data_IF_543953609737
#
_entry.id   IF_543953609737
#
_cell.length_a   1.000
_cell.length_b   1.000
_cell.length_c   1.000
_cell.angle_alpha   90.00
_cell.angle_beta   90.00
_cell.angle_gamma   90.00
#
_symmetry.space_group_name_H-M   'P 1'
#
loop_
_entity.id
_entity.type
_entity.pdbx_description
1 polymer ?
#
# COMPACT_ATOMS: atom_id res chain seq x y z
N UNK A 1 -17.23 2.77 -1.27
CA UNK A 1 -17.52 2.43 -0.14
C UNK A 1 -18.55 1.92 0.44
N UNK A 2 -18.50 1.03 0.90
CA UNK A 2 -19.66 0.12 1.63
C UNK A 2 -19.73 0.44 2.96
N UNK A 3 -21.06 1.08 4.13
CA UNK A 3 -21.19 1.66 4.92
C UNK A 3 -21.37 0.31 5.59
N UNK A 4 -21.02 0.24 7.40
CA UNK A 4 -21.49 -0.60 8.17
C UNK A 4 -21.65 -0.15 9.59
N UNK A 5 -22.24 -0.37 10.07
CA UNK A 5 -22.48 0.07 11.53
C UNK A 5 -21.17 0.95 12.59
N UNK A 6 -20.07 0.25 12.01
CA UNK A 6 -19.17 0.45 12.80
C UNK A 6 -17.91 1.78 11.82
N UNK A 7 -18.39 2.00 10.55
CA UNK A 7 -17.57 2.81 9.94
C UNK A 7 -18.04 2.09 8.61
N UNK A 8 -16.58 2.55 7.59
CA UNK A 8 -17.18 2.23 5.68
C UNK A 8 -15.74 1.14 5.82
N UNK A 9 -16.33 0.79 4.65
CA UNK A 9 -15.45 -0.52 4.04
C UNK A 9 -14.75 0.39 2.61
N UNK A 10 -13.88 0.29 2.64
CA UNK A 10 -12.97 1.10 1.37
C UNK A 10 -12.71 0.07 0.77
N UNK A 11 -13.15 -0.02 -0.77
CA UNK A 11 -12.99 -0.69 -2.25
C UNK A 11 -11.81 -0.47 -2.94
N UNK A 12 -11.48 0.76 -2.69
CA UNK A 12 -10.39 1.47 -3.83
C UNK A 12 -10.08 2.54 -3.02
N UNK A 13 -8.65 2.96 -3.27
CA UNK A 13 -7.58 3.95 -2.34
C UNK A 13 -6.84 3.62 -0.82
N UNK A 14 -7.12 2.36 -0.75
CA UNK A 14 -6.85 1.68 0.42
C UNK A 14 -5.36 1.99 0.53
N UNK A 15 -4.22 2.03 -0.28
CA UNK A 15 -2.73 2.37 0.03
C UNK A 15 -2.74 4.05 -0.06
N UNK A 16 -3.38 4.43 -0.87
CA UNK A 16 -3.63 6.52 -0.90
C UNK A 16 -3.27 6.96 0.61
N UNK A 17 -5.06 6.40 1.07
CA UNK A 17 -5.63 6.72 2.54
C UNK A 17 -4.39 6.01 3.70
N UNK A 18 -3.85 4.77 3.54
CA UNK A 18 -3.32 4.58 4.52
C UNK A 18 -1.71 4.97 4.39
N UNK A 19 -1.20 5.92 3.45
CA UNK A 19 -0.28 6.54 3.31
C UNK A 19 -0.37 7.98 4.07
N UNK A 20 -1.69 8.66 3.55
CA UNK A 20 -2.40 9.88 4.51
C UNK A 20 -2.39 9.90 6.11
N UNK A 21 -2.80 8.45 6.30
CA UNK A 21 -3.09 8.24 7.70
C UNK A 21 -1.65 8.06 8.34
N UNK A 22 -0.60 7.51 7.94
CA UNK A 22 1.07 7.51 8.08
C UNK A 22 1.55 9.13 8.32
N UNK A 23 1.20 9.48 7.20
CA UNK A 23 2.01 11.57 7.66
C UNK A 23 1.40 11.96 8.79
N UNK A 24 -0.70 12.04 8.65
CA UNK A 24 -1.10 12.55 9.93
C UNK A 24 -0.34 11.96 11.21
N UNK A 25 -0.58 10.93 11.21
CA UNK A 25 -0.13 10.25 12.69
C UNK A 25 1.62 10.38 13.07
N UNK A 26 2.15 10.55 11.83
CA UNK A 26 3.60 11.23 12.27
C UNK A 26 3.79 12.00 12.70
N UNK A 27 3.34 13.34 11.91
CA UNK A 27 3.21 14.77 12.07
C UNK A 27 2.60 15.04 13.49
N UNK A 28 1.81 14.45 13.70
CA UNK A 28 1.16 14.44 15.33
C UNK A 28 2.13 14.54 16.33
N UNK A 29 2.93 13.42 15.99
CA UNK A 29 4.30 12.83 17.03
C UNK A 29 4.88 13.89 17.00
N UNK A 30 5.31 14.66 15.75
CA UNK A 30 6.55 15.55 15.46
C UNK A 30 6.20 17.07 15.64
N UNK A 31 4.81 17.74 16.25
CA UNK A 31 5.08 18.88 16.40
C UNK A 31 4.27 19.68 15.01
N UNK A 32 4.07 19.07 14.51
CA UNK A 32 2.73 19.68 13.49
C UNK A 32 1.13 19.92 13.89
N UNK A 33 0.38 20.94 13.79
CA UNK A 33 -0.88 20.72 13.85
C UNK A 33 -1.50 20.25 12.60
N UNK A 34 -2.15 19.44 13.17
CA UNK A 34 -2.85 18.31 11.80
C UNK A 34 -4.51 18.22 12.56
N UNK A 35 -4.93 18.85 12.17
CA UNK A 35 -6.27 18.77 12.39
C UNK A 35 -7.65 17.89 11.88
N UNK A 36 -7.15 16.83 11.02
CA UNK A 36 -7.06 15.42 10.50
C UNK A 36 -7.20 14.17 11.51
N UNK A 37 -8.24 13.84 11.64
CA UNK A 37 -8.30 12.50 12.07
C UNK A 37 -9.70 11.46 11.53
N UNK A 38 -8.70 9.95 11.56
CA UNK A 38 -9.36 9.69 11.22
C UNK A 38 -8.68 7.93 11.32
N UNK A 39 -9.44 6.83 11.57
CA UNK A 39 -8.81 5.36 11.86
C UNK A 39 -8.95 4.64 10.72
N UNK A 40 -8.29 3.73 10.47
CA UNK A 40 -7.95 2.38 9.52
C UNK A 40 -7.78 1.11 10.46
N UNK A 41 -8.71 0.31 9.78
CA UNK A 41 -8.75 -1.05 10.13
C UNK A 41 -8.55 -1.65 8.88
N UNK A 42 -7.24 -3.24 8.87
CA UNK A 42 -7.78 -4.03 8.09
C UNK A 42 -8.18 -5.47 9.03
N UNK A 43 -9.38 -5.80 7.76
CA UNK A 43 -10.11 -7.01 8.80
C UNK A 43 -9.46 -8.42 8.84
N UNK A 44 -8.41 -8.30 8.07
CA UNK A 44 -7.79 -9.81 7.91
C UNK A 44 -5.83 -9.61 8.90
N UNK A 45 -5.49 -8.40 9.13
CA UNK A 45 -4.36 -8.49 9.19
C UNK A 45 -3.60 -7.77 10.33
N UNK A 46 -3.75 -8.43 11.29
CA UNK A 46 -3.92 -8.38 12.84
C UNK A 46 -2.29 -7.98 13.05
N UNK A 47 -1.17 -8.05 12.82
CA UNK A 47 -0.24 -7.72 12.49
C UNK A 47 0.04 -6.63 12.25
N UNK A 48 -0.66 -6.07 10.77
CA UNK A 48 -0.34 -4.29 10.54
C UNK A 48 -1.18 -3.19 11.40
N UNK A 49 -2.51 -4.03 12.16
CA UNK A 49 -3.46 -3.44 12.90
C UNK A 49 -2.47 -2.87 14.08
N UNK A 50 -1.77 -4.01 14.62
CA UNK A 50 -1.09 -3.51 16.39
C UNK A 50 0.08 -2.86 15.88
N UNK A 51 0.75 -3.09 14.36
CA UNK A 51 1.75 -2.08 14.26
C UNK A 51 1.29 -0.38 14.03
N UNK A 52 0.04 -0.28 13.26
CA UNK A 52 -0.43 1.14 13.06
C UNK A 52 -0.89 1.36 14.14
N UNK A 53 -1.86 0.73 15.39
CA UNK A 53 -2.03 1.29 16.39
C UNK A 53 -1.00 1.87 17.71
N UNK A 54 0.30 0.91 17.66
CA UNK A 54 1.76 1.60 17.67
C UNK A 54 2.36 2.62 17.28
N UNK A 55 1.97 2.78 15.91
CA UNK A 55 2.22 4.71 15.24
C UNK A 55 1.16 5.31 15.70
N UNK A 56 0.32 5.39 16.31
CA UNK A 56 -0.76 6.26 16.20
C UNK A 56 -0.41 6.39 17.86
N UNK A 57 -0.13 5.54 19.00
CA UNK A 57 0.07 5.72 20.09
C UNK A 57 1.39 6.62 20.44
N UNK A 58 2.66 6.45 19.69
CA UNK A 58 4.00 6.34 20.14
C UNK A 58 4.94 6.99 18.42
N UNK A 59 3.92 7.35 17.78
CA UNK A 59 4.29 7.91 16.50
C UNK A 59 5.39 7.43 15.43
N UNK A 60 5.89 5.74 16.28
CA UNK A 60 6.71 4.72 15.48
C UNK A 60 5.83 3.60 15.89
N UNK A 61 6.58 2.76 15.50
CA UNK A 61 7.01 1.34 15.14
C UNK A 61 7.99 0.15 14.99
N UNK A 62 8.63 -0.87 16.03
CA UNK A 62 9.48 -1.84 15.61
C UNK A 62 9.46 -2.86 15.19
N UNK A 63 8.24 -3.51 14.96
CA UNK A 63 8.19 -4.58 14.42
C UNK A 63 8.10 -4.65 12.88
N UNK A 64 8.63 -5.55 12.40
CA UNK A 64 9.32 -5.25 10.86
C UNK A 64 8.76 -6.61 10.15
N UNK A 65 7.88 -7.71 10.46
CA UNK A 65 7.98 -8.87 10.79
C UNK A 65 7.30 -9.38 9.35
N UNK A 66 6.01 -8.34 8.73
CA UNK A 66 5.11 -8.74 7.61
C UNK A 66 5.64 -7.92 6.50
N UNK A 67 5.26 -8.27 5.72
CA UNK A 67 5.81 -7.20 4.30
C UNK A 67 4.89 -5.79 4.79
N UNK A 68 3.70 -5.62 5.25
CA UNK A 68 3.08 -4.72 5.63
C UNK A 68 3.65 -3.73 6.14
N UNK A 69 4.37 -4.17 7.35
CA UNK A 69 5.02 -3.60 8.20
C UNK A 69 6.48 -3.09 8.00
N UNK A 70 7.00 -3.51 6.83
CA UNK A 70 8.15 -3.46 6.54
C UNK A 70 7.93 -2.38 5.45
N UNK A 71 6.69 -2.09 4.83
CA UNK A 71 6.45 -1.02 3.83
C UNK A 71 6.51 0.30 4.54
N UNK A 72 5.33 -0.15 5.51
CA UNK A 72 4.92 1.31 6.73
C UNK A 72 6.32 1.89 7.14
N UNK A 73 7.13 0.88 7.71
CA UNK A 73 8.08 1.07 7.99
C UNK A 73 8.95 1.97 7.25
N UNK A 74 9.55 1.58 5.97
CA UNK A 74 9.66 2.48 4.84
C UNK A 74 9.03 3.64 4.47
N UNK A 75 7.79 3.84 4.98
CA UNK A 75 7.16 4.74 4.37
C UNK A 75 7.11 5.92 5.34
N UNK A 76 7.25 5.60 6.66
CA UNK A 76 7.70 6.33 7.86
C UNK A 76 9.49 6.84 7.82
N UNK A 77 10.02 6.45 7.15
CA UNK A 77 11.40 6.66 6.96
C UNK A 77 11.47 7.75 5.97
N UNK A 78 10.76 7.38 4.73
CA UNK A 78 10.40 8.85 3.61
C UNK A 78 9.82 9.73 4.22
N UNK A 79 8.87 10.10 5.70
CA UNK A 79 8.25 10.80 5.46
C UNK A 79 9.38 11.82 6.66
N UNK A 80 9.79 11.51 7.30
CA UNK A 80 10.88 11.88 8.27
C UNK A 80 11.80 12.27 7.43
N UNK A 81 12.30 11.66 6.39
CA UNK A 81 13.11 12.51 5.77
C UNK A 81 12.77 13.93 4.52
N UNK A 82 11.49 13.98 4.49
CA UNK A 82 10.91 15.22 4.08
C UNK A 82 10.02 16.02 5.09
N UNK A 83 10.52 15.82 6.18
CA UNK A 83 9.87 16.85 7.10
C UNK A 83 9.72 18.36 7.17
N UNK A 84 11.04 18.69 6.14
CA UNK A 84 10.74 20.57 5.82
C UNK A 84 9.50 20.83 5.08
N UNK A 85 9.01 19.51 4.27
CA UNK A 85 8.33 19.69 3.23
C UNK A 85 6.58 19.07 4.03
N UNK A 86 6.30 18.91 5.27
CA UNK A 86 4.75 18.43 5.26
C UNK A 86 3.82 19.97 6.06
N UNK A 87 4.68 20.91 6.04
CA UNK A 87 3.98 22.07 6.08
C UNK A 87 3.42 22.75 4.94
N UNK A 88 3.80 22.75 3.73
CA UNK A 88 3.38 22.82 2.40
C UNK A 88 2.62 21.76 2.09
N UNK A 89 3.32 20.39 2.31
CA UNK A 89 1.89 19.28 2.12
C UNK A 89 0.54 19.70 2.63
N UNK A 90 0.66 19.88 3.71
CA UNK A 90 -0.69 19.91 4.45
C UNK A 90 -1.60 21.02 4.18
N UNK A 91 -1.18 22.43 3.47
CA UNK A 91 -1.35 23.50 2.90
C UNK A 91 -2.06 23.29 1.63
N UNK A 92 -1.55 22.40 0.90
CA UNK A 92 -1.47 22.04 -0.08
C UNK A 92 -2.84 21.49 -0.01
N UNK A 93 -2.84 20.10 0.78
CA UNK A 93 -4.01 18.99 0.82
C UNK A 93 -5.10 19.51 1.50
N UNK A 94 -5.37 20.87 2.46
CA UNK A 94 -6.29 21.41 2.84
C UNK A 94 -7.06 22.12 1.74
N UNK A 95 -6.16 22.91 0.89
CA UNK A 95 -6.56 24.14 -0.02
C UNK A 95 -7.01 23.14 -1.86
N UNK A 96 -6.44 22.43 -1.87
CA UNK A 96 -5.99 22.02 -3.39
C UNK A 96 -6.68 20.47 -3.92
N UNK A 97 -6.57 20.23 -2.64
CA UNK A 97 -7.07 18.52 -3.15
C UNK A 97 -8.63 18.09 -2.57
N UNK A 98 -8.80 17.39 -3.15
CA UNK A 98 -10.02 17.07 -3.24
C UNK A 98 -10.91 15.54 -3.60
N UNK A 99 -11.35 15.05 -2.91
CA UNK A 99 -11.65 13.76 -2.60
C UNK A 99 -13.22 13.71 -3.22
N UNK A 100 -13.20 12.41 -4.30
CA UNK A 100 -14.15 11.32 -4.53
C UNK A 100 -14.37 10.83 -3.62
N UNK A 101 -15.90 11.10 -3.07
CA UNK A 101 -16.47 10.30 -1.90
C UNK A 101 -18.00 9.16 -2.82
N UNK A 102 -16.98 8.30 -2.83
CA UNK A 102 -19.15 7.49 -3.71
C UNK A 102 -19.09 6.46 -3.10
N UNK A 103 -19.92 6.83 -2.39
CA UNK A 103 -20.85 5.08 -1.99
C UNK A 103 -21.61 4.36 -2.56
N UNK A 104 -21.13 2.97 -2.25
CA UNK A 104 -21.75 1.72 -2.95
C UNK A 104 -23.20 1.28 -2.22
N UNK A 105 -24.18 0.13 -3.13
CA UNK A 105 -24.91 -0.48 -1.94
C UNK A 105 -24.46 -1.65 -1.34
N UNK A 106 -24.95 -1.77 -0.70
CA UNK A 106 -24.11 -3.06 0.51
C UNK A 106 -24.23 -4.04 -0.25
N UNK A 107 -22.68 -5.12 -0.46
CA UNK A 107 -22.65 -6.12 -1.19
C UNK A 107 -22.32 -6.18 -2.49
N UNK A 108 -22.32 -4.87 -2.92
CA UNK A 108 -21.56 -3.99 -4.45
C UNK A 108 -20.34 -4.19 -4.51
N UNK A 109 -19.39 -4.02 -3.47
CA UNK A 109 -18.24 -3.85 -3.21
C UNK A 109 -17.22 -4.62 -4.59
N UNK A 110 -17.44 -5.88 -4.34
CA UNK A 110 -16.80 -6.53 -5.45
C UNK A 110 -16.63 -6.29 -6.77
N UNK A 111 -18.09 -5.96 -7.22
CA UNK A 111 -18.55 -5.73 -9.12
C UNK A 111 -18.50 -4.42 -9.12
N UNK A 112 -18.15 -3.51 -8.30
CA UNK A 112 -17.75 -2.05 -8.19
C UNK A 112 -16.22 -2.53 -8.55
N UNK A 113 -15.38 -2.81 -7.50
CA UNK A 113 -14.06 -3.22 -7.67
C UNK A 113 -13.91 -3.61 -9.10
N UNK A 114 -14.72 -4.72 -9.34
CA UNK A 114 -13.85 -5.40 -10.55
C UNK A 114 -14.05 -4.05 -11.73
N UNK A 115 -15.19 -3.24 -11.63
CA UNK A 115 -15.51 -2.43 -12.73
C UNK A 115 -14.78 -1.14 -12.60
N UNK A 116 -14.46 -1.20 -11.96
CA UNK A 116 -13.10 0.34 -11.75
C UNK A 116 -11.79 0.05 -12.21
N UNK A 117 -11.66 -1.12 -11.91
CA UNK A 117 -10.37 -2.06 -12.69
C UNK A 117 -10.15 -2.83 -14.00
N UNK A 118 -11.59 -2.38 -14.65
CA UNK A 118 -11.11 -3.33 -16.13
C UNK A 118 -11.20 -2.33 -16.76
N UNK A 119 -10.84 -0.86 -16.41
CA UNK A 119 -9.95 0.07 -17.50
C UNK A 119 -8.39 0.32 -17.13
N UNK A 120 -8.01 -0.78 -16.07
CA UNK A 120 -6.32 -1.09 -15.69
C UNK A 120 -5.89 -2.01 -16.05
N UNK A 121 -4.73 -2.19 -16.34
CA UNK A 121 -3.71 -3.05 -17.23
C UNK A 121 -4.16 -4.31 -16.55
N UNK A 122 -4.47 -4.97 -17.39
CA UNK A 122 -4.98 -6.43 -16.78
C UNK A 122 -3.22 -7.74 -16.21
N UNK A 123 -3.92 -8.12 -15.06
CA UNK A 123 -2.54 -8.89 -14.13
C UNK A 123 -1.66 -9.61 -15.45
N UNK A 124 -0.40 -9.68 -14.95
CA UNK A 124 0.67 -10.20 -15.71
C UNK A 124 0.60 -11.51 -15.64
N UNK A 125 1.47 -12.57 -16.64
CA UNK A 125 1.52 -14.32 -15.82
C UNK A 125 2.16 -14.10 -14.65
N UNK A 126 3.23 -13.29 -14.25
CA UNK A 126 3.85 -13.14 -13.11
C UNK A 126 3.01 -13.10 -11.81
N UNK A 127 1.95 -11.91 -12.56
CA UNK A 127 0.78 -11.71 -10.77
C UNK A 127 -0.31 -12.60 -10.80
N UNK A 128 -0.45 -13.56 -11.53
CA UNK A 128 -1.23 -14.96 -11.94
C UNK A 128 -0.81 -15.72 -10.93
N UNK A 129 0.56 -15.92 -11.10
CA UNK A 129 1.41 -17.03 -10.59
C UNK A 129 1.22 -16.85 -8.91
N UNK A 130 1.62 -15.71 -8.48
CA UNK A 130 2.11 -14.54 -7.50
C UNK A 130 0.78 -15.08 -6.91
N UNK A 131 -1.08 -14.68 -7.07
CA UNK A 131 -2.13 -15.10 -6.68
C UNK A 131 -2.01 -16.18 -6.23
N UNK A 132 -1.97 -16.92 -7.70
CA UNK A 132 -2.28 -18.08 -7.25
C UNK A 132 -1.18 -19.47 -6.09
N UNK A 133 -0.04 -19.49 -5.73
CA UNK A 133 0.83 -19.55 -4.91
C UNK A 133 0.13 -18.87 -3.89
N UNK A 134 0.11 -17.37 -3.50
CA UNK A 134 -0.62 -17.39 -2.27
C UNK A 134 -1.83 -17.54 -1.57
N UNK A 135 -2.57 -18.10 -2.48
CA UNK A 135 -3.97 -18.46 -2.32
C UNK A 135 -3.52 -19.80 -1.73
N UNK A 136 -2.80 -20.46 -2.07
CA UNK A 136 -2.73 -22.08 -2.40
C UNK A 136 -2.34 -22.41 -0.72
N UNK A 137 -1.46 -20.96 -0.38
CA UNK A 137 -0.13 -21.36 0.91
C UNK A 137 -0.95 -21.37 2.07
N UNK A 138 -0.60 -21.66 3.28
CA UNK A 138 -1.36 -21.45 4.20
C UNK A 138 -0.87 -20.49 4.97
N UNK A 139 -1.58 -19.81 6.06
CA UNK A 139 -1.15 -17.92 6.50
C UNK A 139 0.17 -17.90 6.89
N UNK A 140 1.32 -19.18 7.38
CA UNK A 140 2.56 -18.34 7.82
C UNK A 140 3.09 -18.16 6.69
N UNK A 141 3.34 -19.64 5.78
CA UNK A 141 3.86 -19.68 4.16
C UNK A 141 3.35 -18.70 3.55
N UNK A 142 1.96 -18.14 3.19
CA UNK A 142 1.71 -16.86 2.64
C UNK A 142 2.46 -15.38 2.91
N UNK A 143 2.38 -15.27 4.11
CA UNK A 143 3.43 -14.32 4.62
C UNK A 143 4.62 -13.99 3.96
N UNK A 144 5.79 -15.13 4.34
CA UNK A 144 6.77 -15.05 3.65
C UNK A 144 7.36 -15.71 2.15
N UNK A 145 6.47 -16.04 1.92
CA UNK A 145 6.10 -15.94 0.51
C UNK A 145 5.63 -14.65 -0.50
N UNK A 146 4.89 -13.91 0.29
CA UNK A 146 4.69 -12.83 -0.49
C UNK A 146 5.99 -11.54 -0.10
N UNK A 147 6.88 -12.07 1.39
CA UNK A 147 8.12 -11.17 1.25
C UNK A 147 9.22 -11.79 -0.08
N UNK A 148 9.31 -12.61 -0.01
CA UNK A 148 10.38 -13.37 -1.21
C UNK A 148 9.62 -12.98 -2.48
N UNK A 149 8.56 -12.92 -2.76
CA UNK A 149 8.04 -12.56 -4.16
C UNK A 149 8.79 -10.93 -4.40
N UNK A 150 8.27 -10.25 -3.15
CA UNK A 150 8.73 -8.55 -3.16
C UNK A 150 10.31 -8.62 -3.67
N UNK A 151 11.08 -9.52 -2.68
CA UNK A 151 12.31 -9.43 -3.13
C UNK A 151 12.95 -9.80 -4.28
N UNK A 152 11.89 -10.42 -5.02
CA UNK A 152 12.25 -11.12 -6.77
C UNK A 152 11.74 -10.18 -7.52
N UNK A 153 10.44 -9.09 -7.34
CA UNK A 153 10.77 -8.28 -8.05
C UNK A 153 11.44 -6.97 -7.72
N UNK A 154 12.13 -6.84 -6.65
CA UNK A 154 12.68 -6.19 -6.39
C UNK A 154 14.35 -6.16 -6.77
N UNK A 155 14.92 -6.82 -7.20
CA UNK A 155 16.32 -7.57 -8.06
C UNK A 155 15.97 -7.19 -9.17
N UNK A 156 15.21 -7.49 -10.29
CA UNK A 156 15.13 -7.47 -11.91
C UNK A 156 15.40 -5.43 -11.80
N UNK A 157 15.22 -4.68 -10.50
CA UNK A 157 14.79 -3.08 -10.82
C UNK A 157 16.49 -2.83 -11.19
N UNK A 158 17.53 -3.78 -11.17
CA UNK A 158 18.81 -3.42 -10.74
C UNK A 158 19.72 -3.48 -12.64
N UNK A 159 19.66 -2.42 -13.16
CA UNK A 159 20.33 -2.17 -15.13
C UNK A 159 21.18 -3.80 -14.90
N UNK A 160 22.10 -3.93 -13.77
CA UNK A 160 23.00 -4.69 -14.80
C UNK A 160 22.63 -5.93 -14.53
N UNK A 161 21.71 -6.74 -12.86
CA UNK A 161 21.15 -7.91 -12.98
C UNK A 161 20.29 -8.00 -14.23
N UNK A 162 19.21 -6.98 -14.47
CA UNK A 162 18.36 -7.34 -15.55
C UNK A 162 19.25 -7.34 -16.93
N UNK A 163 20.10 -6.90 -17.64
CA UNK A 163 20.86 -6.62 -18.24
C UNK A 163 21.69 -8.61 -19.01
N UNK A 164 21.56 -8.70 -17.73
CA UNK A 164 22.60 -10.29 -17.41
C UNK A 164 21.35 -11.02 -17.99
N UNK A 165 20.17 -11.47 -17.45
CA UNK A 165 19.24 -12.22 -17.16
C UNK A 165 18.63 -11.93 -18.51
N UNK A 166 18.40 -11.00 -19.28
CA UNK A 166 17.59 -10.58 -20.92
C UNK A 166 18.00 -10.50 -22.06
N UNK A 167 17.58 -11.03 -23.26
CA UNK A 167 18.29 -10.95 -24.61
C UNK A 167 18.01 -9.16 -24.93
N UNK A 168 18.58 -8.95 -25.42
CA UNK A 168 18.76 -7.52 -26.39
C UNK A 168 17.54 -7.08 -26.69
N UNK A 169 16.59 -7.91 -27.13
CA UNK A 169 14.97 -7.65 -27.80
C UNK A 169 14.06 -7.46 -26.64
N UNK A 170 14.18 -8.14 -25.77
CA UNK A 170 13.26 -7.55 -24.03
C UNK A 170 13.78 -6.24 -23.29
N UNK A 171 15.10 -5.88 -24.01
CA UNK A 171 15.31 -4.59 -22.98
C UNK A 171 14.32 -3.18 -23.25
N UNK A 172 14.07 -3.51 -25.01
CA UNK A 172 13.17 -2.55 -25.56
C UNK A 172 11.83 -2.54 -25.12
N UNK A 173 11.32 -3.63 -25.41
CA UNK A 173 10.05 -4.08 -25.06
C UNK A 173 9.21 -3.16 -23.85
N UNK A 174 8.81 -2.15 -23.34
CA UNK A 174 8.09 -1.50 -22.05
C UNK A 174 7.20 -2.10 -21.60
N UNK A 175 6.43 -3.23 -22.09
CA UNK A 175 4.97 -3.93 -22.26
C UNK A 175 5.35 -4.97 -20.93
N UNK A 176 6.27 -5.65 -20.75
CA UNK A 176 6.42 -6.75 -19.97
C UNK A 176 7.18 -5.71 -18.37
N UNK A 177 6.83 -6.65 -17.52
CA UNK A 177 6.94 -6.64 -16.49
C UNK A 177 8.65 -7.21 -16.01
N UNK A 178 9.31 -6.48 -15.22
CA UNK A 178 10.51 -7.41 -15.38
C UNK A 178 10.96 -8.67 -14.36
N UNK A 179 9.96 -9.44 -14.14
CA UNK A 179 10.02 -10.16 -13.57
C UNK A 179 9.25 -11.32 -14.40
N UNK A 180 8.72 -11.21 -15.49
CA UNK A 180 8.12 -11.71 -16.50
C UNK A 180 9.34 -12.51 -17.48
#
# INVERSE_FOLDING_TARGET
>A
IDSTEEGYILVDGQQRLTTIWLIINWAKHNDFKVDWNFDIHYDTRDDSNKYLNEIKEKGNAEDKRTCDTLYFSKALDIIASKKERLQSFFDNLNKNVKIIWYEIAPNEGPAHFERLNNAKIGLTNAELIKAYLLTKSNKEKRARMACGWVEMEDKPQDRSFFAFITTKDSIYNKEYNRIE
#
